data_IF_429890171924
#
_entry.id   IF_429890171924
#
_cell.length_a   1.000
_cell.length_b   1.000
_cell.length_c   1.000
_cell.angle_alpha   90.00
_cell.angle_beta   90.00
_cell.angle_gamma   90.00
#
_symmetry.space_group_name_H-M   'P 1'
#
loop_
_entity.id
_entity.type
_entity.pdbx_description
1 polymer ?
#
# COMPACT_ATOMS: atom_id res chain seq x y z
N UNK A 1 -10.17 20.02 30.65
CA UNK A 1 -10.20 19.66 32.21
C UNK A 1 -8.40 19.18 32.29
N UNK A 2 -8.21 17.89 31.60
CA UNK A 2 -6.48 17.34 31.61
C UNK A 2 -5.48 17.97 31.39
N UNK A 3 -5.67 19.32 30.27
CA UNK A 3 -4.23 20.10 29.64
C UNK A 3 -4.00 21.02 30.94
N UNK A 4 -4.48 21.54 31.99
CA UNK A 4 -4.52 21.81 33.27
C UNK A 4 -3.90 21.13 34.15
N UNK A 5 -3.78 19.70 33.81
CA UNK A 5 -2.47 18.74 34.99
C UNK A 5 -1.55 18.68 33.93
N UNK A 6 -1.42 19.21 32.99
CA UNK A 6 -0.31 18.70 31.69
C UNK A 6 1.00 19.73 32.02
N UNK A 7 2.05 19.44 32.42
CA UNK A 7 3.48 20.42 32.33
C UNK A 7 3.55 20.94 31.25
N UNK A 8 4.39 22.36 31.04
CA UNK A 8 4.83 22.73 30.11
C UNK A 8 5.07 22.28 28.51
N UNK A 9 5.80 20.99 28.67
CA UNK A 9 5.71 20.03 27.58
C UNK A 9 5.12 19.40 27.21
N UNK A 10 3.74 18.68 27.93
CA UNK A 10 2.72 18.20 27.90
C UNK A 10 1.84 19.26 26.65
N UNK A 11 1.86 20.56 26.95
CA UNK A 11 0.87 21.44 26.21
C UNK A 11 1.48 21.80 25.33
N UNK A 12 2.72 22.02 25.09
CA UNK A 12 3.69 21.53 23.82
C UNK A 12 3.45 20.68 22.39
N UNK A 13 3.26 19.63 23.24
CA UNK A 13 3.17 18.33 22.37
C UNK A 13 1.70 18.26 21.92
N UNK A 14 0.63 18.89 23.28
CA UNK A 14 -1.05 18.92 22.88
C UNK A 14 -0.77 20.06 21.36
N UNK A 15 -0.24 21.11 21.42
CA UNK A 15 -0.61 21.79 20.47
C UNK A 15 -0.55 21.55 19.36
N UNK A 16 0.76 20.41 19.01
CA UNK A 16 0.90 19.99 17.35
C UNK A 16 -0.25 19.05 17.19
N UNK A 17 -1.17 18.69 18.01
CA UNK A 17 -1.92 17.62 17.84
C UNK A 17 -3.32 17.97 16.46
N UNK A 18 -3.79 17.70 15.79
CA UNK A 18 -4.65 17.48 14.78
C UNK A 18 -5.71 16.53 15.00
N UNK A 19 -7.20 17.30 15.89
CA UNK A 19 -8.57 16.89 15.59
C UNK A 19 -9.06 16.98 14.79
N UNK A 20 -10.09 15.92 14.28
CA UNK A 20 -11.68 15.85 13.25
C UNK A 20 -12.68 16.19 13.51
N UNK A 21 -12.77 16.49 15.42
CA UNK A 21 -14.51 17.61 15.42
C UNK A 21 -13.39 18.34 16.92
N UNK A 22 -14.39 19.34 17.32
CA UNK A 22 -13.76 19.89 18.55
C UNK A 22 -14.29 18.89 20.07
N UNK A 23 -15.30 17.97 19.59
CA UNK A 23 -15.73 17.15 20.47
C UNK A 23 -14.63 15.76 20.86
N UNK A 24 -13.65 15.11 19.78
CA UNK A 24 -12.72 14.73 19.81
C UNK A 24 -11.38 15.31 20.54
N UNK A 25 -11.28 16.64 20.49
CA UNK A 25 -10.25 17.39 21.27
C UNK A 25 -10.61 17.54 22.74
N UNK A 26 -12.13 17.45 23.35
CA UNK A 26 -12.47 16.91 24.82
C UNK A 26 -12.90 15.38 25.37
N UNK A 27 -12.21 14.37 24.45
CA UNK A 27 -12.52 13.17 24.31
C UNK A 27 -11.05 12.26 24.99
N UNK A 28 -10.83 12.40 25.99
CA UNK A 28 -9.79 11.80 26.72
C UNK A 28 -9.21 10.71 26.19
N UNK A 29 -9.69 9.70 25.79
CA UNK A 29 -9.11 8.56 25.21
C UNK A 29 -8.85 8.79 24.02
N UNK A 30 -9.43 9.89 22.99
CA UNK A 30 -8.58 10.33 22.35
C UNK A 30 -7.44 11.29 22.23
N UNK A 31 -7.49 11.70 23.25
CA UNK A 31 -6.19 12.53 23.48
C UNK A 31 -5.18 11.77 24.06
N UNK A 32 -5.44 10.44 24.77
CA UNK A 32 -4.37 9.91 25.09
C UNK A 32 -3.70 8.46 24.05
N UNK A 33 -4.81 8.49 23.39
CA UNK A 33 -4.18 7.64 22.10
C UNK A 33 -3.48 8.68 21.47
N UNK A 34 -3.36 10.17 21.02
CA UNK A 34 -2.53 10.66 19.82
C UNK A 34 -1.16 11.21 21.40
N UNK A 35 -1.16 11.25 22.43
CA UNK A 35 0.09 11.46 23.28
C UNK A 35 0.78 9.45 22.75
N UNK A 36 0.15 8.75 22.89
CA UNK A 36 0.99 7.19 22.54
C UNK A 36 1.53 7.09 21.34
N UNK A 37 0.88 8.09 19.63
CA UNK A 37 0.89 7.86 18.91
C UNK A 37 2.57 8.32 18.89
N UNK A 38 2.53 9.94 19.63
CA UNK A 38 3.43 10.47 19.97
C UNK A 38 4.74 10.39 20.11
N UNK A 39 4.55 9.14 21.17
CA UNK A 39 5.77 8.74 22.03
C UNK A 39 6.27 7.57 21.53
N UNK A 40 5.32 6.74 21.07
CA UNK A 40 5.70 5.93 19.65
C UNK A 40 7.01 6.39 18.71
N UNK A 41 6.61 7.33 18.16
CA UNK A 41 7.27 7.71 17.17
C UNK A 41 8.90 9.05 17.18
N UNK A 42 8.44 9.30 19.07
CA UNK A 42 9.07 10.50 19.08
C UNK A 42 8.54 11.66 18.60
N UNK A 43 7.53 11.48 18.20
CA UNK A 43 7.08 12.59 17.52
C UNK A 43 7.55 13.06 15.82
N UNK A 44 8.31 11.76 15.50
CA UNK A 44 8.45 12.39 14.36
C UNK A 44 7.59 12.06 13.09
N UNK A 45 8.02 13.52 12.09
CA UNK A 45 7.06 13.29 10.89
C UNK A 45 7.97 13.38 9.98
N UNK A 46 7.17 13.25 8.47
CA UNK A 46 8.01 12.61 7.17
C UNK A 46 8.56 14.33 6.86
N UNK A 47 9.41 14.50 6.63
CA UNK A 47 9.78 16.01 5.61
C UNK A 47 9.40 16.13 4.29
N UNK A 48 9.33 17.21 3.84
CA UNK A 48 9.05 17.62 2.53
C UNK A 48 9.71 16.96 1.69
N UNK A 49 10.45 16.46 1.39
CA UNK A 49 11.72 16.14 0.70
C UNK A 49 12.39 14.33 0.98
N UNK A 50 12.07 14.25 2.29
CA UNK A 50 12.86 12.76 2.61
C UNK A 50 11.77 11.83 1.25
N UNK A 51 12.47 10.90 1.45
CA UNK A 51 11.83 9.68 0.75
C UNK A 51 11.26 8.71 1.14
N UNK A 52 9.90 8.77 0.98
CA UNK A 52 8.82 7.84 1.31
C UNK A 52 9.66 6.45 2.05
N UNK A 53 10.14 5.87 1.35
CA UNK A 53 10.57 4.33 1.79
C UNK A 53 11.21 4.36 2.81
N UNK A 54 12.63 5.53 2.41
CA UNK A 54 13.23 5.91 3.74
C UNK A 54 12.49 6.15 5.35
N UNK A 55 11.33 6.85 4.89
CA UNK A 55 11.36 7.46 6.14
C UNK A 55 10.17 5.95 7.03
N UNK A 56 9.34 5.38 6.00
CA UNK A 56 8.84 4.03 6.71
C UNK A 56 9.90 3.07 7.36
N UNK A 57 10.93 2.63 6.53
CA UNK A 57 12.20 1.62 6.94
C UNK A 57 12.39 2.61 8.06
N UNK A 58 12.62 3.71 8.67
CA UNK A 58 13.04 4.20 9.93
C UNK A 58 12.15 4.20 11.22
N UNK A 59 10.13 4.01 10.52
CA UNK A 59 9.65 3.95 11.53
C UNK A 59 9.44 2.22 11.61
N UNK A 60 9.99 1.46 10.74
CA UNK A 60 10.01 -0.16 10.76
C UNK A 60 11.30 -0.48 11.57
N UNK A 61 12.12 0.33 12.17
CA UNK A 61 13.18 0.43 12.94
C UNK A 61 12.59 0.45 14.46
N UNK A 62 11.86 1.39 14.91
CA UNK A 62 11.80 1.97 16.06
C UNK A 62 10.66 0.86 16.04
N UNK A 63 9.54 0.59 15.48
CA UNK A 63 8.30 -0.87 15.58
C UNK A 63 9.78 -1.83 16.42
N UNK A 64 10.60 -2.36 15.56
CA UNK A 64 11.17 -3.16 15.51
C UNK A 64 11.81 -3.36 16.98
N UNK A 65 12.34 -2.00 17.23
CA UNK A 65 13.45 -1.92 18.47
C UNK A 65 12.70 -1.91 19.80
N UNK A 66 11.06 -1.41 19.85
CA UNK A 66 10.38 -1.25 21.02
C UNK A 66 9.33 -3.07 21.01
N UNK A 67 9.87 -4.16 19.83
CA UNK A 67 9.71 -5.25 19.86
C UNK A 67 7.92 -5.17 19.87
N UNK A 68 6.89 -4.66 19.07
CA UNK A 68 5.94 -4.17 18.81
C UNK A 68 5.22 -5.72 17.83
N UNK A 69 4.11 -6.00 18.41
CA UNK A 69 3.83 -7.28 17.60
C UNK A 69 2.73 -6.81 16.08
N UNK A 70 2.43 -5.74 16.17
CA UNK A 70 1.08 -5.11 15.19
C UNK A 70 2.11 -4.31 14.61
N UNK A 71 3.04 -3.99 14.41
CA UNK A 71 4.17 -2.71 13.64
C UNK A 71 3.39 -2.30 12.49
N UNK A 72 3.16 -3.27 11.89
CA UNK A 72 2.85 -2.80 10.31
C UNK A 72 1.26 -1.86 10.21
N UNK A 73 0.37 -2.23 10.73
CA UNK A 73 -0.69 -1.54 11.13
C UNK A 73 -0.33 -0.09 12.06
N UNK A 74 0.51 -0.44 13.58
CA UNK A 74 0.74 0.98 13.88
C UNK A 74 1.75 2.12 13.01
N UNK A 75 2.44 1.58 11.79
CA UNK A 75 2.77 2.39 11.02
C UNK A 75 1.85 2.92 9.99
N UNK A 76 0.53 2.33 9.35
CA UNK A 76 -0.54 2.56 8.39
C UNK A 76 -1.01 3.65 9.63
N UNK A 77 -1.47 3.30 10.75
CA UNK A 77 -1.97 4.60 11.28
C UNK A 77 -0.93 5.77 11.67
N UNK A 78 0.21 6.05 11.88
CA UNK A 78 1.09 6.90 11.80
C UNK A 78 0.82 7.19 10.16
N UNK A 79 1.26 7.08 9.87
CA UNK A 79 0.51 7.46 7.65
C UNK A 79 -0.38 8.02 7.62
N UNK A 80 -1.84 7.16 8.02
CA UNK A 80 -2.76 8.11 7.83
C UNK A 80 -3.19 9.35 8.60
N UNK A 81 -2.22 9.44 9.86
CA UNK A 81 -2.71 10.96 10.23
C UNK A 81 -1.74 12.05 9.47
N UNK A 82 -0.80 11.42 8.89
CA UNK A 82 0.11 12.53 7.95
C UNK A 82 -0.16 12.94 6.88
N UNK A 83 -1.07 12.26 5.60
CA UNK A 83 -1.32 12.34 4.54
C UNK A 83 -2.40 12.87 4.10
N UNK A 84 -2.62 13.71 2.95
CA UNK A 84 -3.66 14.36 2.78
C UNK A 84 -4.57 13.96 2.24
N UNK A 85 -5.91 13.11 2.47
CA UNK A 85 -6.60 12.00 2.09
C UNK A 85 -7.34 12.32 0.66
N UNK A 86 -7.45 13.69 0.53
CA UNK A 86 -7.82 13.88 -1.02
C UNK A 86 -6.67 13.85 -1.89
N UNK A 87 -5.73 14.21 -1.80
CA UNK A 87 -4.45 14.48 -2.57
C UNK A 87 -4.15 12.52 -2.53
N UNK A 88 -4.43 11.79 -2.10
CA UNK A 88 -4.10 10.37 -1.95
C UNK A 88 -4.52 10.09 -2.35
N UNK A 89 -6.08 9.83 -2.23
CA UNK A 89 -7.38 9.23 -2.94
C UNK A 89 -7.03 9.99 -4.48
N UNK A 90 -7.19 10.70 -4.84
CA UNK A 90 -6.37 10.98 -6.48
C UNK A 90 -5.50 10.47 -7.16
N UNK A 91 -4.56 10.47 -6.25
CA UNK A 91 -3.13 9.65 -7.22
C UNK A 91 -3.83 7.59 -6.86
N UNK A 92 -4.38 7.37 -5.99
CA UNK A 92 -4.76 6.10 -5.93
C UNK A 92 -5.83 5.62 -6.72
N UNK A 93 -6.63 6.84 -7.04
CA UNK A 93 -7.53 6.05 -8.84
C UNK A 93 -7.01 6.12 -9.91
N UNK A 94 -5.52 6.42 -10.06
CA UNK A 94 -4.80 6.23 -11.17
C UNK A 94 -4.41 5.19 -11.50
N UNK A 95 -4.21 4.09 -10.25
CA UNK A 95 -3.84 2.87 -9.75
C UNK A 95 -4.92 2.19 -10.06
N UNK A 96 -6.14 2.48 -9.36
CA UNK A 96 -7.45 1.52 -8.93
C UNK A 96 -8.74 2.63 -9.17
N UNK A 97 -9.16 2.63 -10.54
CA UNK A 97 -10.19 3.61 -10.45
C UNK A 97 -11.13 3.77 -9.75
N UNK A 98 -11.25 2.80 -9.23
CA UNK A 98 -12.82 2.27 -8.46
C UNK A 98 -12.14 2.66 -6.79
N UNK A 99 -10.80 2.99 -6.39
CA UNK A 99 -10.71 3.23 -4.76
C UNK A 99 -11.57 4.79 -4.59
N UNK A 100 -11.97 3.86 -3.20
CA UNK A 100 -12.81 4.67 -2.10
C UNK A 100 -11.63 4.39 -1.05
N UNK A 101 -11.72 5.74 -0.44
CA UNK A 101 -10.57 6.60 0.78
C UNK A 101 -11.23 5.23 2.39
N UNK A 102 -12.65 5.84 2.49
CA UNK A 102 -13.20 5.42 3.65
C UNK A 102 -13.12 3.55 3.41
N UNK A 103 -13.29 2.96 2.50
CA UNK A 103 -13.73 1.73 2.19
C UNK A 103 -12.35 0.63 1.64
N UNK A 104 -11.76 1.32 1.38
CA UNK A 104 -10.09 0.72 0.74
C UNK A 104 -8.72 0.58 1.00
N UNK A 105 -8.80 1.58 2.06
CA UNK A 105 -7.26 2.25 2.44
C UNK A 105 -6.69 1.24 3.44
N UNK A 106 -7.48 0.62 4.10
CA UNK A 106 -7.15 -0.30 5.47
C UNK A 106 -7.12 -2.00 4.86
N UNK A 107 -7.20 -1.95 3.48
CA UNK A 107 -7.36 -3.62 2.22
C UNK A 107 -5.83 -3.27 1.74
N UNK A 108 -5.14 -2.35 1.84
CA UNK A 108 -3.41 -1.58 1.21
C UNK A 108 -2.68 -2.18 2.38
N UNK A 109 -1.28 -2.93 1.42
CA UNK A 109 -0.60 -3.06 2.02
C UNK A 109 0.36 -2.09 2.17
N UNK A 110 1.38 -2.15 3.33
CA UNK A 110 2.23 -1.11 3.96
C UNK A 110 2.86 -0.36 2.96
N UNK A 111 3.41 -1.18 2.01
CA UNK A 111 4.17 -0.66 0.59
C UNK A 111 3.49 -0.38 -0.46
N UNK A 112 2.12 -0.64 -0.45
CA UNK A 112 1.05 -0.22 -1.49
C UNK A 112 0.78 1.84 -1.13
N UNK A 113 0.53 1.66 -0.35
CA UNK A 113 0.21 2.85 0.62
C UNK A 113 1.64 3.78 0.36
N UNK A 114 2.85 3.40 0.64
CA UNK A 114 4.27 4.07 0.56
C UNK A 114 4.48 4.49 -0.58
N UNK A 115 3.97 3.53 -1.87
CA UNK A 115 4.15 4.04 -2.90
C UNK A 115 2.65 4.93 -4.09
N UNK A 116 1.99 4.87 -3.09
CA UNK A 116 0.58 5.65 -3.49
C UNK A 116 1.28 7.05 -2.80
N UNK A 117 1.70 7.35 -1.73
CA UNK A 117 2.02 8.38 -0.95
C UNK A 117 3.48 9.34 -1.94
N UNK A 118 4.02 8.00 -2.08
CA UNK A 118 5.73 8.65 -2.94
C UNK A 118 5.12 9.19 -4.12
N UNK A 119 4.19 8.85 -4.97
CA UNK A 119 3.60 9.32 -6.20
C UNK A 119 3.09 10.51 -5.64
N UNK A 120 2.20 10.52 -4.74
CA UNK A 120 1.58 12.07 -3.99
C UNK A 120 2.39 12.90 -4.06
N UNK A 121 3.66 12.55 -3.28
CA UNK A 121 4.79 13.45 -3.22
C UNK A 121 5.80 14.22 -4.41
N UNK A 122 5.29 13.45 -5.42
CA UNK A 122 6.35 13.68 -6.69
C UNK A 122 4.83 14.26 -7.63
N UNK A 123 4.06 14.27 -7.86
CA UNK A 123 2.95 15.12 -8.21
C UNK A 123 2.64 16.07 -7.88
N UNK A 124 3.26 17.13 -7.44
CA UNK A 124 3.26 18.43 -6.70
C UNK A 124 4.27 19.22 -7.80
N UNK A 125 4.47 19.13 -8.74
CA UNK A 125 4.83 19.68 -10.26
C UNK A 125 5.88 19.58 -11.30
N UNK A 126 6.43 18.31 -11.47
CA UNK A 126 6.86 17.68 -12.74
C UNK A 126 6.77 16.21 -13.25
N UNK A 127 5.88 16.95 -14.53
CA UNK A 127 5.58 15.86 -15.09
C UNK A 127 7.18 15.51 -16.06
N UNK A 128 8.28 14.86 -15.14
CA UNK A 128 9.21 14.90 -16.04
C UNK A 128 9.35 13.79 -17.55
N UNK A 129 9.92 14.52 -18.67
CA UNK A 129 9.82 13.94 -19.60
C UNK A 129 10.43 12.56 -20.08
N UNK A 130 9.44 11.46 -20.23
CA UNK A 130 9.60 9.82 -20.92
C UNK A 130 10.94 9.62 -21.08
N UNK A 131 11.29 10.49 -22.12
CA UNK A 131 12.83 10.60 -23.04
C UNK A 131 13.62 11.51 -22.22
N UNK A 132 14.24 12.28 -21.68
CA UNK A 132 15.23 12.86 -21.07
C UNK A 132 14.93 13.19 -19.70
N UNK A 133 13.77 13.31 -18.67
CA UNK A 133 13.13 13.21 -17.76
C UNK A 133 13.65 14.98 -17.14
N UNK A 134 13.78 15.61 -17.87
CA UNK A 134 13.51 16.54 -17.52
C UNK A 134 12.33 17.38 -17.75
N UNK A 135 11.86 18.60 -16.89
CA UNK A 135 11.00 19.65 -17.44
C UNK A 135 10.93 20.24 -18.84
N UNK A 136 10.15 20.31 -20.18
CA UNK A 136 10.14 20.96 -21.14
C UNK A 136 9.11 21.11 -22.21
N UNK A 137 8.63 22.03 -22.53
CA UNK A 137 7.87 22.63 -23.61
C UNK A 137 7.67 21.82 -24.49
N UNK A 138 6.36 20.97 -24.89
CA UNK A 138 6.05 19.79 -25.95
C UNK A 138 6.75 19.90 -26.88
N UNK A 139 7.16 18.63 -27.42
CA UNK A 139 8.22 18.77 -28.79
C UNK A 139 9.75 19.00 -28.63
N UNK A 140 10.10 19.96 -27.19
CA UNK A 140 11.40 20.52 -27.30
C UNK A 140 11.84 19.45 -26.46
N UNK A 141 11.84 18.56 -26.47
CA UNK A 141 12.85 17.60 -25.68
C UNK A 141 14.10 17.42 -26.18
N UNK A 142 15.07 17.52 -25.02
CA UNK A 142 16.49 18.06 -25.06
C UNK A 142 16.70 16.86 -25.42
N UNK A 143 16.78 15.26 -25.30
CA UNK A 143 17.15 14.37 -25.48
C UNK A 143 17.25 13.84 -27.10
N UNK A 144 15.91 14.50 -28.25
CA UNK A 144 15.42 14.53 -29.47
C UNK A 144 17.20 14.56 -30.70
N UNK A 145 17.34 13.96 -30.95
CA UNK A 145 18.50 13.38 -31.99
C UNK A 145 19.81 13.68 -31.44
N UNK A 146 19.67 12.84 -29.48
CA UNK A 146 21.02 12.61 -29.02
C UNK A 146 20.94 11.17 -28.83
N UNK A 147 21.97 10.78 -28.74
CA UNK A 147 22.18 9.54 -28.38
C UNK A 147 22.67 8.78 -27.15
N UNK A 148 21.84 7.62 -26.55
CA UNK A 148 21.84 7.52 -25.19
C UNK A 148 23.47 6.83 -24.61
N UNK A 149 24.30 7.20 -24.01
CA UNK A 149 25.19 6.97 -23.96
C UNK A 149 24.84 5.76 -23.06
N UNK A 150 24.23 4.70 -23.10
CA UNK A 150 24.16 3.19 -22.05
C UNK A 150 23.67 2.25 -23.22
N UNK A 151 22.91 2.99 -24.03
CA UNK A 151 21.91 1.59 -24.97
C UNK A 151 22.58 2.17 -26.37
N UNK A 152 23.64 3.17 -26.67
CA UNK A 152 23.31 3.88 -27.84
C UNK A 152 22.26 4.68 -29.33
N UNK A 153 20.92 4.30 -28.46
CA UNK A 153 19.73 4.60 -29.11
C UNK A 153 19.41 5.67 -29.14
N UNK A 154 18.84 6.71 -30.22
CA UNK A 154 18.57 7.39 -30.39
C UNK A 154 17.39 8.62 -29.12
N UNK A 155 17.03 9.74 -29.25
CA UNK A 155 15.57 9.94 -28.58
C UNK A 155 15.85 10.15 -27.23
N UNK A 156 16.90 9.53 -26.06
CA UNK A 156 16.53 9.51 -24.74
C UNK A 156 17.62 9.93 -24.02
N UNK A 157 17.41 10.00 -22.71
CA UNK A 157 18.95 10.16 -21.88
C UNK A 157 19.24 8.78 -21.09
N UNK A 158 20.65 9.02 -20.94
CA UNK A 158 20.98 7.24 -20.07
C UNK A 158 19.81 7.26 -19.01
N UNK A 159 19.41 7.94 -18.02
CA UNK A 159 18.69 7.99 -16.95
C UNK A 159 17.17 7.66 -17.56
N UNK A 160 16.31 7.50 -18.23
CA UNK A 160 15.37 7.23 -18.69
C UNK A 160 15.71 5.81 -19.58
N UNK A 161 17.00 5.31 -19.82
CA UNK A 161 17.23 3.95 -20.84
C UNK A 161 16.44 3.14 -20.65
N UNK A 162 15.62 2.27 -21.79
CA UNK A 162 15.23 1.28 -21.43
C UNK A 162 15.65 -0.18 -20.57
N UNK A 163 17.41 -0.27 -20.84
CA UNK A 163 18.16 -0.73 -20.46
C UNK A 163 18.43 -0.78 -19.16
N UNK A 164 17.72 -0.06 -18.62
CA UNK A 164 18.01 0.31 -17.10
C UNK A 164 16.70 0.96 -16.12
N UNK A 165 15.84 1.47 -17.22
CA UNK A 165 14.17 2.27 -16.51
C UNK A 165 13.64 1.88 -16.77
N UNK A 166 12.21 1.30 -16.16
CA UNK A 166 10.79 1.10 -16.52
C UNK A 166 9.77 1.85 -15.77
N UNK A 167 9.32 2.31 -17.02
CA UNK A 167 7.92 3.24 -17.26
C UNK A 167 6.73 2.79 -16.69
N UNK A 168 6.42 1.54 -17.10
CA UNK A 168 4.93 0.86 -16.29
C UNK A 168 5.47 -0.73 -16.52
N UNK A 169 5.60 0.09 -14.61
CA UNK A 169 6.08 -1.56 -14.41
C UNK A 169 4.94 -2.58 -14.52
N UNK A 170 4.75 -3.87 -14.86
CA UNK A 170 3.88 -4.62 -14.93
C UNK A 170 3.75 -5.09 -13.71
N UNK A 171 4.48 -5.09 -12.45
CA UNK A 171 4.49 -5.44 -10.76
C UNK A 171 3.74 -5.11 -10.29
N UNK A 172 4.82 -3.69 -10.19
CA UNK A 172 3.82 -2.08 -9.22
C UNK A 172 3.18 -1.32 -10.18
N UNK A 173 2.80 -0.96 -11.15
CA UNK A 173 2.05 -0.22 -12.28
C UNK A 173 3.06 1.15 -12.55
N UNK A 174 4.03 1.64 -11.35
CA UNK A 174 4.73 2.76 -11.40
C UNK A 174 6.15 2.56 -12.64
N UNK A 175 6.62 3.86 -12.26
CA UNK A 175 7.87 4.46 -13.55
C UNK A 175 9.29 4.09 -11.87
N UNK A 176 10.11 3.29 -12.40
CA UNK A 176 11.44 2.57 -11.64
C UNK A 176 12.52 2.31 -12.25
N UNK A 177 13.66 2.47 -11.69
CA UNK A 177 15.23 1.75 -11.85
C UNK A 177 14.75 0.17 -11.76
N UNK A 178 15.13 -0.57 -12.93
CA UNK A 178 15.41 -2.08 -12.99
C UNK A 178 16.10 -2.59 -11.46
N UNK A 179 15.33 -3.45 -10.62
CA UNK A 179 15.90 -4.04 -9.60
C UNK A 179 15.22 -3.29 -8.40
N UNK A 180 15.02 -2.12 -8.91
CA UNK A 180 14.04 -1.29 -7.83
C UNK A 180 12.40 -1.70 -7.83
N UNK A 181 11.86 -2.53 -7.74
CA UNK A 181 10.52 -2.66 -7.70
C UNK A 181 9.95 -2.25 -6.17
N UNK A 182 9.12 -1.52 -6.37
CA UNK A 182 8.53 -1.40 -4.72
C UNK A 182 7.65 -2.84 -4.62
N UNK A 183 7.20 -3.42 -5.38
CA UNK A 183 6.32 -4.63 -5.40
C UNK A 183 7.36 -5.66 -5.03
N UNK A 184 8.61 -5.60 -4.74
CA UNK A 184 9.66 -6.53 -4.48
C UNK A 184 9.51 -7.37 -3.36
N UNK A 185 9.14 -8.60 -3.34
CA UNK A 185 8.86 -9.58 -2.44
C UNK A 185 7.38 -9.11 -1.01
N UNK A 186 7.01 -7.94 -1.75
CA UNK A 186 5.53 -7.80 -1.46
C UNK A 186 4.54 -8.60 -1.79
N UNK A 187 3.75 -9.76 -1.02
CA UNK A 187 2.76 -10.92 -1.48
C UNK A 187 1.26 -10.38 -0.93
N UNK A 188 1.06 -10.40 -2.77
CA UNK A 188 -0.16 -9.97 -3.08
C UNK A 188 -1.32 -10.33 -1.91
N UNK A 189 -2.37 -9.20 -1.38
CA UNK A 189 -3.67 -9.72 -0.94
C UNK A 189 -4.54 -10.92 -1.58
N UNK A 190 -4.51 -10.19 -2.75
CA UNK A 190 -5.96 -11.29 -3.75
C UNK A 190 -5.62 -12.71 -3.92
N UNK A 191 -3.85 -12.61 -4.42
CA UNK A 191 -3.70 -14.42 -5.33
C UNK A 191 -2.31 -14.99 -3.74
N UNK A 192 -2.15 -14.61 -3.00
CA UNK A 192 -1.17 -14.64 -2.06
C UNK A 192 0.19 -15.43 -2.72
N UNK A 193 0.21 -14.69 -3.87
CA UNK A 193 1.85 -14.80 -4.92
C UNK A 193 2.48 -13.45 -4.59
N UNK A 194 3.53 -13.65 -4.74
CA UNK A 194 4.81 -12.65 -4.14
C UNK A 194 5.03 -11.72 -5.49
N UNK A 195 6.11 -10.61 -5.29
CA UNK A 195 6.62 -9.82 -6.34
C UNK A 195 5.14 -8.93 -7.32
N UNK A 196 4.49 -8.20 -6.71
CA UNK A 196 3.61 -7.95 -7.24
C UNK A 196 2.43 -6.73 -6.44
N UNK A 197 2.02 -5.94 -7.03
CA UNK A 197 1.14 -5.09 -6.15
C UNK A 197 -0.06 -5.39 -6.18
N UNK A 198 -1.99 -5.65 -5.48
CA UNK A 198 -3.24 -5.79 -6.00
C UNK A 198 -3.98 -5.65 -6.84
N UNK A 199 -3.42 -4.67 -7.14
CA UNK A 199 -3.99 -3.60 -8.59
C UNK A 199 -3.42 -4.13 -10.25
N UNK A 200 -1.78 -4.63 -9.90
CA UNK A 200 -1.48 -5.44 -10.96
C UNK A 200 -1.72 -6.89 -10.93
N UNK A 201 -2.31 -7.95 -9.71
CA UNK A 201 -2.82 -9.01 -9.87
C UNK A 201 -3.84 -9.46 -11.23
N UNK A 202 -2.54 -10.41 -12.04
CA UNK A 202 -3.21 -10.74 -13.04
C UNK A 202 -4.23 -12.59 -12.90
N UNK A 203 -4.29 -12.60 -11.77
CA UNK A 203 -5.07 -14.01 -10.87
C UNK A 203 -6.53 -14.16 -11.50
N UNK A 204 -7.26 -14.82 -12.49
CA UNK A 204 -8.58 -15.35 -12.47
C UNK A 204 -9.21 -15.14 -11.00
N UNK A 205 -10.39 -14.57 -11.11
CA UNK A 205 -11.15 -14.93 -10.21
C UNK A 205 -12.32 -15.88 -10.27
N UNK A 206 -12.74 -16.74 -9.50
CA UNK A 206 -13.47 -17.83 -9.22
C UNK A 206 -15.00 -17.71 -8.61
N UNK A 207 -15.70 -17.50 -9.00
CA UNK A 207 -17.03 -17.21 -8.25
C UNK A 207 -17.61 -18.10 -8.38
N UNK A 208 -18.20 -18.42 -6.94
CA UNK A 208 -18.96 -19.51 -6.44
C UNK A 208 -17.95 -20.41 -6.10
N UNK A 209 -17.10 -20.84 -5.93
CA UNK A 209 -16.33 -21.65 -6.19
C UNK A 209 -16.67 -22.98 -5.34
N UNK A 210 -16.95 -24.35 -6.59
CA UNK A 210 -17.43 -25.50 -6.37
C UNK A 210 -16.97 -26.28 -4.92
N UNK A 211 -15.69 -26.02 -4.26
CA UNK A 211 -15.00 -26.56 -3.48
C UNK A 211 -15.33 -26.12 -1.88
N UNK A 212 -15.73 -24.04 -1.89
CA UNK A 212 -16.06 -23.68 -0.34
C UNK A 212 -17.42 -22.91 -0.75
N UNK A 213 -17.82 -22.90 -1.92
CA UNK A 213 -18.71 -21.84 -1.84
C UNK A 213 -18.83 -20.15 -2.32
N UNK A 214 -17.43 -20.38 -1.53
CA UNK A 214 -17.43 -18.59 -1.98
C UNK A 214 -16.57 -17.98 -3.15
N UNK A 215 -16.56 -16.82 -3.48
CA UNK A 215 -15.40 -16.14 -4.36
C UNK A 215 -14.11 -15.61 -4.21
N UNK A 216 -13.38 -16.35 -4.86
CA UNK A 216 -11.70 -16.63 -4.54
C UNK A 216 -10.91 -16.14 -5.51
N UNK A 217 -9.86 -15.95 -5.81
CA UNK A 217 -8.72 -15.64 -7.14
C UNK A 217 -8.45 -17.51 -7.46
N UNK A 218 -8.31 -17.70 -8.28
CA UNK A 218 -7.67 -19.40 -9.01
C UNK A 218 -6.47 -19.57 -8.59
N UNK A 219 -6.35 -19.63 -7.16
CA UNK A 219 -5.14 -19.77 -6.18
C UNK A 219 -5.53 -21.03 -4.95
N UNK A 220 -5.15 -22.52 -5.48
CA UNK A 220 -6.02 -23.70 -4.45
C UNK A 220 -5.73 -22.42 -2.81
N UNK A 221 -4.13 -22.47 -2.77
CA UNK A 221 -3.75 -22.01 -1.46
C UNK A 221 -5.07 -20.68 -1.07
N UNK A 222 -5.07 -20.05 -1.61
CA UNK A 222 -6.87 -19.26 -1.31
C UNK A 222 -7.58 -19.50 -1.12
N UNK A 223 -7.90 -21.03 -1.68
CA UNK A 223 -9.56 -21.49 -1.49
C UNK A 223 -9.76 -21.61 0.14
N UNK A 224 -10.46 -20.91 1.15
CA UNK A 224 -10.85 -21.77 2.32
C UNK A 224 -11.16 -22.66 2.42
N UNK A 225 -11.11 -23.50 1.75
CA UNK A 225 -11.70 -25.24 1.32
C UNK A 225 -10.04 -26.39 0.99
N UNK A 226 -9.35 -25.42 1.23
CA UNK A 226 -8.02 -26.18 0.24
C UNK A 226 -7.67 -27.07 1.43
N UNK A 227 -7.51 -27.23 3.10
CA UNK A 227 -7.19 -27.40 4.12
C UNK A 227 -7.92 -28.00 4.79
N UNK A 228 -9.43 -28.02 4.00
CA UNK A 228 -10.06 -28.72 5.49
C UNK A 228 -10.71 -30.08 4.58
N UNK A 229 -10.39 -31.26 5.61
CA UNK A 229 -10.91 -32.69 5.31
C UNK A 229 -12.27 -32.74 5.38
N UNK A 230 -12.71 -33.63 4.21
CA UNK A 230 -14.68 -33.61 4.01
C UNK A 230 -14.53 -35.08 5.25
N UNK A 231 -15.69 -35.02 6.04
CA UNK A 231 -16.46 -35.91 6.91
C UNK A 231 -16.86 -36.66 6.13
N UNK A 232 -17.34 -37.18 4.80
CA UNK A 232 -18.08 -37.61 4.24
C UNK A 232 -17.02 -38.95 3.53
N UNK A 233 -16.00 -38.14 3.02
CA UNK A 233 -15.22 -39.09 1.58
C UNK A 233 -13.59 -38.90 1.88
N UNK A 234 -13.83 -38.44 3.27
CA UNK A 234 -11.96 -38.25 3.85
C UNK A 234 -10.84 -37.69 3.17
N UNK A 235 -11.60 -36.62 2.70
CA UNK A 235 -10.39 -35.85 1.04
C UNK A 235 -10.43 -34.90 1.61
N UNK A 236 -8.97 -34.00 1.23
CA UNK A 236 -9.06 -32.42 1.75
C UNK A 236 -9.52 -31.84 0.50
N UNK A 237 -9.83 -30.54 0.48
CA UNK A 237 -9.99 -29.75 -0.86
C UNK A 237 -11.64 -29.21 -0.74
N UNK A 238 -12.22 -29.54 -0.03
CA UNK A 238 -13.73 -29.35 -0.13
C UNK A 238 -14.56 -29.40 1.34
N UNK A 239 -15.51 -28.32 1.71
CA UNK A 239 -16.30 -28.67 2.58
C UNK A 239 -17.26 -29.55 2.37
N UNK A 240 -17.20 -30.28 3.78
CA UNK A 240 -18.56 -31.20 3.45
C UNK A 240 -19.42 -31.11 3.08
N UNK A 241 -20.16 -29.66 3.20
CA UNK A 241 -21.56 -29.56 2.43
C UNK A 241 -21.31 -29.11 1.60
N UNK A 242 -20.10 -29.19 0.44
CA UNK A 242 -19.94 -29.47 -0.99
C UNK A 242 -19.40 -30.59 -1.67
N UNK A 243 -19.75 -31.84 -0.62
CA UNK A 243 -19.53 -33.06 -0.97
C UNK A 243 -20.60 -33.69 -2.29
N UNK A 244 -19.87 -34.49 -2.98
CA UNK A 244 -20.65 -34.81 -4.14
C UNK A 244 -20.75 -36.57 -3.27
N UNK A 245 -20.19 -36.67 -2.52
CA UNK A 245 -20.89 -38.09 -1.62
C UNK A 245 -21.64 -38.01 -0.48
N UNK A 246 -22.29 -36.53 -0.23
CA UNK A 246 -22.86 -36.25 1.23
C UNK A 246 -24.60 -36.60 0.49
N UNK A 247 -24.77 -37.54 1.46
CA UNK A 247 -26.25 -38.10 1.38
C UNK A 247 -27.38 -37.67 1.65
N UNK A 248 -27.96 -37.58 0.47
CA UNK A 248 -28.94 -36.70 0.21
C UNK A 248 -29.93 -37.55 1.62
N UNK A 249 -30.47 -36.93 2.36
CA UNK A 249 -31.54 -36.86 3.72
C UNK A 249 -32.84 -36.71 2.64
N UNK A 250 -33.33 -37.81 1.70
CA UNK A 250 -34.79 -37.88 1.67
C UNK A 250 -35.74 -37.26 2.59
N UNK A 251 -36.53 -35.56 2.51
CA UNK A 251 -37.32 -35.18 3.35
C UNK A 251 -38.23 -36.08 3.19
N UNK A 252 -38.43 -36.85 3.96
CA UNK A 252 -39.90 -37.58 4.86
C UNK A 252 -41.04 -36.59 4.75
#
# INVERSE_FOLDING_TARGET
MLLNLMGPIGQEIYNTFIFQSVNDRENVDVLLKKFDEYYMFAGKKKLPRENVYEYINDLKSVVKEKNITDGENVIKEKILVEINETKFTNIAKTLIPSFVFSSNYNGLLLMEIAFIWKCYDDNDLLRDCTKCGYEHIENNCPALGKHCSKCNNWNHFGRRCPLIFVENCNYCGGAHFKRKCPAFNETCTKCNKKNHFSWKCQSVVIEFCRSCGMTHTASKAVCPANNTMCLFCNTMGHFSSRCYKKPHHQRY
#
